data_IF_452257879248
#
_entry.id   IF_452257879248
#
_cell.length_a   1.000
_cell.length_b   1.000
_cell.length_c   1.000
_cell.angle_alpha   90.00
_cell.angle_beta   90.00
_cell.angle_gamma   90.00
#
_symmetry.space_group_name_H-M   'P 1'
#
loop_
_entity.id
_entity.type
_entity.pdbx_description
1 polymer ?
#
# COMPACT_ATOMS: atom_id res chain seq x y z
N UNK A 1 -5.60 4.01 19.73
CA UNK A 1 -6.02 4.69 19.19
C UNK A 1 -5.56 5.53 18.01
N UNK A 2 -5.31 5.19 16.69
CA UNK A 2 -4.74 5.39 15.64
C UNK A 2 -5.00 6.69 15.19
N UNK A 3 -4.00 7.62 15.77
CA UNK A 3 -4.13 9.28 15.26
C UNK A 3 -4.71 9.37 13.82
N UNK A 4 -5.37 10.17 13.48
CA UNK A 4 -6.06 10.42 12.16
C UNK A 4 -4.40 11.05 11.20
N UNK A 5 -3.70 11.98 11.63
CA UNK A 5 -2.73 11.79 11.30
C UNK A 5 -1.73 11.26 10.28
N UNK A 6 -1.77 9.50 11.00
CA UNK A 6 -1.21 8.46 10.19
C UNK A 6 -1.19 8.41 9.15
N UNK A 7 -2.40 8.43 8.78
CA UNK A 7 -3.05 7.60 7.23
C UNK A 7 -2.65 9.26 6.26
N UNK A 8 -2.07 9.82 6.49
CA UNK A 8 -1.26 11.22 5.61
C UNK A 8 -0.24 11.37 5.67
N UNK A 9 0.76 9.96 6.67
CA UNK A 9 2.32 9.68 6.31
C UNK A 9 2.68 8.78 5.40
N UNK A 10 1.47 8.03 4.74
CA UNK A 10 1.86 7.02 4.13
C UNK A 10 1.61 7.42 2.23
N UNK A 11 2.66 7.48 1.60
CA UNK A 11 1.89 7.16 0.05
C UNK A 11 2.44 5.68 -0.84
N UNK A 12 1.10 4.99 -0.94
CA UNK A 12 1.21 3.64 -1.50
C UNK A 12 1.42 3.72 -3.00
N UNK A 13 1.84 3.43 -3.37
CA UNK A 13 1.92 2.68 -4.80
C UNK A 13 2.54 1.57 -4.94
N UNK A 14 1.55 1.10 -6.37
CA UNK A 14 1.13 -0.14 -7.12
C UNK A 14 2.67 -0.62 -7.19
N UNK A 15 2.81 -1.90 -7.25
CA UNK A 15 4.01 -2.80 -6.86
C UNK A 15 3.89 -3.82 -8.28
N UNK A 16 2.71 -3.77 -8.65
CA UNK A 16 2.59 -4.82 -10.16
C UNK A 16 3.01 -4.21 -11.38
N UNK A 17 3.91 -2.91 -11.43
CA UNK A 17 4.34 -2.17 -12.81
C UNK A 17 6.02 -2.51 -12.46
N UNK A 18 6.38 -3.14 -11.85
CA UNK A 18 7.70 -3.39 -11.40
C UNK A 18 8.29 -1.59 -10.68
N UNK A 19 9.38 -0.84 -11.93
CA UNK A 19 9.52 0.15 -11.20
C UNK A 19 9.28 1.57 -12.11
N UNK A 20 8.11 1.40 -12.43
CA UNK A 20 7.23 2.50 -12.78
C UNK A 20 6.62 2.39 -11.38
N UNK A 21 7.03 4.02 -10.81
CA UNK A 21 6.32 4.42 -9.42
C UNK A 21 5.27 5.66 -9.45
N UNK A 22 4.99 5.95 -11.04
CA UNK A 22 3.98 6.55 -11.27
C UNK A 22 2.10 6.52 -10.60
N UNK A 23 2.41 4.86 -10.16
CA UNK A 23 0.81 3.88 -9.89
C UNK A 23 0.17 4.46 -8.93
N UNK A 24 0.31 5.68 -8.03
CA UNK A 24 0.07 6.14 -6.87
C UNK A 24 -1.51 5.24 -6.42
N UNK A 25 -1.66 4.45 -5.72
CA UNK A 25 -3.14 3.54 -5.41
C UNK A 25 -3.99 4.77 -4.90
N UNK A 26 -5.05 4.40 -5.29
CA UNK A 26 -6.20 5.05 -5.22
C UNK A 26 -7.43 4.89 -4.08
N UNK A 27 -7.79 4.95 -3.17
CA UNK A 27 -9.08 4.92 -2.24
C UNK A 27 -10.21 4.55 -2.90
N UNK A 28 -10.90 3.29 -3.25
CA UNK A 28 -11.79 3.06 -4.28
C UNK A 28 -13.27 2.33 -3.14
N UNK A 29 -14.43 2.98 -2.81
CA UNK A 29 -15.52 2.14 -2.70
C UNK A 29 -15.61 0.80 -3.21
N UNK A 30 -16.17 -0.11 -2.35
CA UNK A 30 -16.10 -1.31 -3.03
C UNK A 30 -17.63 -1.94 -2.11
N UNK A 31 -18.57 -3.21 -2.89
CA UNK A 31 -19.73 -3.59 -2.74
C UNK A 31 -19.48 -3.83 -0.95
N UNK A 32 -18.21 -3.93 -0.54
CA UNK A 32 -18.66 -4.42 0.69
C UNK A 32 -17.66 -3.44 1.47
N UNK A 33 -16.48 -2.94 1.33
CA UNK A 33 -15.86 -2.26 1.61
C UNK A 33 -15.00 -1.32 1.21
N UNK A 34 -14.34 -0.33 1.66
CA UNK A 34 -13.32 0.80 1.02
C UNK A 34 -11.82 -0.28 1.02
N UNK A 35 -10.92 0.08 -0.01
CA UNK A 35 -9.82 -0.20 -0.51
C UNK A 35 -8.75 0.54 -1.17
N UNK A 36 -7.88 0.37 -0.99
CA UNK A 36 -6.66 1.31 -2.14
C UNK A 36 -6.58 -0.10 -3.50
N UNK A 37 -6.68 0.76 -4.78
CA UNK A 37 -6.09 0.07 -5.89
C UNK A 37 -5.41 0.81 -7.05
N UNK A 38 -5.05 0.35 -7.86
CA UNK A 38 -4.19 0.67 -8.45
C UNK A 38 -5.19 1.11 -9.50
N UNK A 39 -4.72 2.88 -10.15
CA UNK A 39 -5.21 3.72 -10.91
C UNK A 39 -6.04 3.18 -12.14
N UNK A 40 -4.74 1.77 -12.53
CA UNK A 40 -5.01 1.17 -14.02
C UNK A 40 -6.14 -0.08 -13.17
N UNK A 41 -6.51 -0.12 -12.27
CA UNK A 41 -7.88 -1.29 -11.49
C UNK A 41 -9.03 -1.29 -12.45
N UNK A 42 -9.93 -1.85 -13.07
CA UNK A 42 -11.07 -1.61 -14.13
C UNK A 42 -11.94 -3.06 -12.99
N UNK A 43 -13.03 -2.35 -12.49
CA UNK A 43 -14.04 -3.12 -11.82
C UNK A 43 -14.73 -4.29 -12.79
N UNK A 44 -14.65 -5.29 -12.63
CA UNK A 44 -15.87 -6.12 -13.20
C UNK A 44 -16.88 -5.86 -13.83
N UNK A 45 -17.19 -5.05 -12.58
CA UNK A 45 -18.78 -4.28 -12.63
C UNK A 45 -19.29 -2.96 -13.39
N UNK A 46 -18.01 -2.61 -13.59
CA UNK A 46 -17.99 -1.24 -14.43
C UNK A 46 -17.54 -1.29 -16.00
N UNK A 47 -18.10 -0.16 -16.59
CA UNK A 47 -18.95 -0.22 -18.52
C UNK A 47 -17.37 0.23 -18.73
N UNK A 48 -16.21 0.21 -18.43
CA UNK A 48 -14.94 -0.17 -19.48
C UNK A 48 -14.04 -0.84 -18.75
N UNK A 49 -13.87 -1.77 -20.37
CA UNK A 49 -13.22 -3.02 -20.13
C UNK A 49 -12.30 -3.10 -20.92
N UNK A 50 -11.55 -2.53 -21.84
CA UNK A 50 -10.26 -2.20 -22.67
C UNK A 50 -9.59 -1.83 -22.44
N UNK A 51 -8.62 -3.22 -22.75
CA UNK A 51 -6.76 -2.94 -22.11
C UNK A 51 -6.61 -3.80 -20.47
N UNK A 52 -5.74 -4.03 -20.60
CA UNK A 52 -4.96 -4.60 -19.23
C UNK A 52 -5.31 -3.77 -17.36
N UNK A 53 -6.64 -5.03 -17.21
CA UNK A 53 -6.54 -4.07 -15.61
C UNK A 53 -5.60 -4.78 -14.92
N UNK A 54 -5.10 -3.67 -13.57
CA UNK A 54 -3.99 -3.96 -12.52
C UNK A 54 -4.86 -4.24 -11.50
N UNK A 55 -5.15 -5.79 -11.48
CA UNK A 55 -5.84 -6.04 -10.17
C UNK A 55 -5.47 -5.86 -9.07
N UNK A 56 -3.66 -5.17 -8.75
CA UNK A 56 -2.96 -5.04 -7.74
C UNK A 56 -4.49 -4.14 -6.66
N UNK A 57 -4.76 -4.19 -5.25
CA UNK A 57 -5.73 -3.55 -4.51
C UNK A 57 -5.07 -4.16 -3.09
N UNK A 58 -5.55 -3.71 -2.70
CA UNK A 58 -4.95 -3.40 -0.80
C UNK A 58 -6.51 -3.02 0.24
N UNK A 59 -7.17 -3.78 1.06
CA UNK A 59 -8.15 -3.85 2.01
C UNK A 59 -7.49 -2.60 2.96
N UNK A 60 -8.93 -1.62 3.71
CA UNK A 60 -8.17 -0.88 4.40
C UNK A 60 -7.51 -2.00 5.72
N UNK A 61 -8.47 -2.67 5.89
CA UNK A 61 -7.91 -3.39 7.20
C UNK A 61 -6.09 -3.83 7.14
N UNK A 62 -6.13 -4.39 5.58
CA UNK A 62 -4.48 -4.18 5.37
C UNK A 62 -3.44 -3.74 5.52
N UNK A 63 -4.20 -2.42 5.13
CA UNK A 63 -3.63 -1.04 5.21
C UNK A 63 -2.80 -0.70 6.20
N UNK A 64 -4.02 -0.71 7.60
CA UNK A 64 -4.07 -0.30 8.69
C UNK A 64 -3.04 -1.34 9.34
N UNK A 65 -3.13 -2.67 9.12
CA UNK A 65 -1.85 -3.72 9.55
C UNK A 65 -0.66 -3.18 8.97
N UNK A 66 -0.27 -2.97 8.17
CA UNK A 66 0.97 -1.98 7.27
C UNK A 66 1.39 -0.56 7.91
N UNK A 67 0.55 -0.03 8.45
CA UNK A 67 0.57 0.94 8.83
C UNK A 67 1.45 1.11 10.64
N UNK A 68 0.62 -0.27 11.34
CA UNK A 68 0.89 -0.32 12.50
C UNK A 68 2.57 -0.88 12.61
N UNK A 69 2.58 -1.79 11.73
CA UNK A 69 3.98 -2.37 11.27
C UNK A 69 4.75 -1.65 10.97
N UNK A 70 4.47 -0.49 10.30
CA UNK A 70 5.90 0.69 9.94
C UNK A 70 5.65 1.59 11.78
N UNK A 71 4.97 1.87 11.54
CA UNK A 71 5.14 2.60 13.23
C UNK A 71 5.80 1.92 14.25
N UNK A 72 6.02 0.48 14.20
CA UNK A 72 6.27 -0.61 15.77
C UNK A 72 7.98 -0.70 15.27
N UNK A 73 8.28 -0.24 13.64
CA UNK A 73 9.67 -0.71 13.47
C UNK A 73 10.26 0.50 13.14
N UNK A 74 9.93 1.76 13.32
CA UNK A 74 10.27 3.12 12.93
C UNK A 74 10.47 3.75 14.64
N UNK A 75 10.61 3.17 15.91
CA UNK A 75 11.02 2.90 16.56
C UNK A 75 11.66 2.38 17.71
N UNK A 76 13.12 2.80 17.53
CA UNK A 76 14.07 1.99 17.93
C UNK A 76 13.73 1.70 19.69
N UNK A 77 13.96 0.75 20.04
CA UNK A 77 14.63 0.78 22.36
C UNK A 77 15.03 2.34 22.18
N UNK A 78 15.06 2.83 23.19
CA UNK A 78 15.10 4.38 23.58
C UNK A 78 14.47 5.34 22.41
N UNK A 79 13.32 4.92 21.70
CA UNK A 79 13.07 5.97 21.18
C UNK A 79 13.35 6.98 19.83
N UNK A 80 14.63 6.56 19.55
CA UNK A 80 15.36 6.94 18.46
C UNK A 80 14.93 6.50 17.06
N UNK A 81 14.32 7.44 16.02
CA UNK A 81 13.35 6.64 14.85
C UNK A 81 14.31 6.25 13.59
N UNK A 82 13.90 4.80 13.21
CA UNK A 82 14.60 4.10 12.40
C UNK A 82 14.29 4.38 10.80
N UNK A 83 15.66 5.00 10.17
CA UNK A 83 15.11 5.06 8.73
C UNK A 83 14.62 3.68 8.08
N UNK A 84 13.81 3.49 7.90
CA UNK A 84 13.09 2.04 6.97
C UNK A 84 13.37 1.97 5.81
N UNK A 85 14.37 3.31 5.28
CA UNK A 85 14.79 2.53 3.50
C UNK A 85 15.16 1.15 3.19
N UNK A 86 14.84 0.90 1.97
CA UNK A 86 14.80 -0.58 1.67
C UNK A 86 14.24 -1.58 2.02
N UNK A 87 13.50 -1.28 3.23
CA UNK A 87 13.49 -2.38 4.37
C UNK A 87 12.00 -2.97 3.52
N UNK A 88 11.62 -3.99 3.15
CA UNK A 88 11.10 -5.13 2.66
C UNK A 88 10.42 -6.29 3.57
N UNK A 89 9.23 -6.53 3.55
CA UNK A 89 8.52 -7.23 4.24
C UNK A 89 7.35 -8.31 3.26
N UNK A 90 6.86 -9.36 3.59
CA UNK A 90 5.51 -9.72 3.20
C UNK A 90 4.84 -10.20 4.54
N UNK A 91 3.30 -10.17 4.08
CA UNK A 91 2.66 -10.38 5.83
C UNK A 91 1.10 -10.62 4.73
N UNK A 92 0.82 -11.66 4.95
CA UNK A 92 -1.22 -12.31 4.20
C UNK A 92 -1.20 -12.61 2.51
N UNK A 93 0.10 -12.67 2.19
CA UNK A 93 0.48 -12.83 1.01
C UNK A 93 0.39 -11.59 -0.15
N UNK A 94 0.84 -9.91 1.17
CA UNK A 94 1.13 -9.11 0.16
C UNK A 94 2.54 -8.15 0.29
N UNK A 95 3.44 -8.27 -0.58
CA UNK A 95 4.70 -7.99 -0.82
C UNK A 95 4.56 -6.08 -0.40
N UNK A 96 5.29 -5.73 0.56
CA UNK A 96 5.75 -4.45 1.24
C UNK A 96 7.08 -3.91 1.22
N UNK A 97 7.75 -3.02 0.21
CA UNK A 97 8.58 -2.36 0.16
C UNK A 97 8.85 -0.61 0.58
N UNK A 98 9.85 -0.29 1.49
CA UNK A 98 9.45 0.73 1.86
C UNK A 98 10.94 1.89 0.45
N UNK A 99 10.35 2.66 -0.43
CA UNK A 99 11.36 3.24 -1.50
C UNK A 99 11.64 4.39 -0.46
N UNK A 100 11.23 5.23 0.52
CA UNK A 100 11.52 6.00 1.28
C UNK A 100 10.95 6.51 2.62
N UNK A 101 11.78 6.69 3.67
CA UNK A 101 11.41 6.56 4.83
C UNK A 101 12.31 8.53 5.15
N UNK A 102 11.34 9.15 5.49
CA UNK A 102 11.53 11.21 5.49
C UNK A 102 11.08 11.63 6.25
N UNK A 103 11.05 12.32 7.58
CA UNK A 103 10.18 13.41 8.05
C UNK A 103 9.33 12.46 8.73
N UNK A 104 8.93 11.16 9.61
CA UNK A 104 8.00 10.51 9.40
C UNK A 104 6.68 9.84 8.09
N UNK A 105 7.47 10.47 6.88
CA UNK A 105 6.61 10.16 5.81
C UNK A 105 6.86 9.08 5.11
N UNK A 106 6.03 7.96 4.34
CA UNK A 106 6.69 6.95 4.26
C UNK A 106 6.51 6.77 2.87
N UNK A 107 7.15 6.69 1.37
CA UNK A 107 6.75 5.99 0.39
C UNK A 107 6.61 4.70 -0.09
N UNK A 108 6.01 3.69 0.20
CA UNK A 108 5.63 2.05 0.09
C UNK A 108 5.13 1.31 -1.16
N UNK A 109 5.48 0.71 -1.68
CA UNK A 109 5.61 -0.05 -2.82
C UNK A 109 4.69 -1.51 -2.48
N UNK A 110 3.58 -1.58 -2.65
CA UNK A 110 2.73 -2.60 -1.95
C UNK A 110 2.27 -3.74 -3.37
N UNK A 111 2.61 -4.92 -3.24
CA UNK A 111 1.96 -5.78 -4.13
C UNK A 111 1.51 -7.26 -3.64
N UNK A 112 0.11 -7.27 -3.84
CA UNK A 112 -0.83 -8.00 -3.55
C UNK A 112 -0.63 -8.83 -4.66
N UNK A 113 -0.14 -10.44 -4.26
CA UNK A 113 0.16 -11.22 -4.54
C UNK A 113 -1.09 -12.26 -5.45
N UNK A 114 -1.97 -12.32 -3.97
CA UNK A 114 -3.34 -12.90 -4.39
C UNK A 114 -4.57 -12.16 -5.30
N UNK A 115 -4.15 -11.06 -5.26
CA UNK A 115 -5.40 -10.16 -5.84
C UNK A 115 -4.76 -10.04 -7.48
N UNK A 116 -3.42 -10.05 -7.93
CA UNK A 116 -2.24 -9.76 -9.08
C UNK A 116 -2.58 -11.40 -9.74
N UNK A 117 -3.04 -12.85 -9.12
CA UNK A 117 -2.87 -13.76 -9.73
C UNK A 117 -4.09 -14.45 -10.29
N UNK A 118 -4.80 -13.56 -10.42
CA UNK A 118 -6.52 -13.79 -10.73
C UNK A 118 -6.48 -13.09 -12.49
#
# INVERSE_FOLDING_TARGET
>A
MIKTDSWNTVTLLCGNHGEDFSHKMQLKEGPHSLFYSCPEYKSIYGTNHEGRSCNNRLTLVDFERMLNHLNEKSYAPFGQEVNLTDYTWTEKGVTYKVLEHKGGRYKVLMLNKKAVSK
#
